data_IF_245111407833
#
_entry.id   IF_245111407833
#
_cell.length_a   1.000
_cell.length_b   1.000
_cell.length_c   1.000
_cell.angle_alpha   90.00
_cell.angle_beta   90.00
_cell.angle_gamma   90.00
#
_symmetry.space_group_name_H-M   'P 1'
#
loop_
_entity.id
_entity.type
_entity.pdbx_description
1 polymer ?
#
# COMPACT_ATOMS: atom_id res chain seq x y z
N UNK A 1 -3.18 15.19 2.96
CA UNK A 1 -3.71 14.70 1.52
C UNK A 1 -3.95 12.88 1.85
N UNK A 2 -5.36 12.85 1.27
CA UNK A 2 -6.01 11.23 1.67
C UNK A 2 -4.70 10.30 0.63
N UNK A 3 -5.68 9.24 0.81
CA UNK A 3 -4.88 7.99 -0.05
C UNK A 3 -4.91 7.82 -1.39
N UNK A 4 -5.80 8.69 -1.69
CA UNK A 4 -6.36 8.80 -3.40
C UNK A 4 -5.19 9.83 -3.81
N UNK A 5 -5.11 11.11 -2.90
CA UNK A 5 -3.93 11.98 -3.42
C UNK A 5 -2.78 10.94 -3.79
N UNK A 6 -2.61 10.73 -2.80
CA UNK A 6 -1.26 10.38 -2.49
C UNK A 6 -0.76 9.33 -3.24
N UNK A 7 -1.78 8.14 -3.74
CA UNK A 7 -1.41 7.09 -4.98
C UNK A 7 -1.38 7.86 -6.33
N UNK A 8 -2.14 9.21 -6.59
CA UNK A 8 -1.91 9.47 -8.02
C UNK A 8 -0.88 9.93 -7.51
N UNK A 9 0.12 10.31 -6.84
CA UNK A 9 1.49 10.85 -6.86
C UNK A 9 2.50 10.01 -6.74
N UNK A 10 1.99 8.81 -6.18
CA UNK A 10 2.82 7.60 -6.43
C UNK A 10 3.25 7.14 -7.99
N UNK A 11 1.80 6.91 -8.55
CA UNK A 11 1.87 6.50 -9.91
C UNK A 11 2.37 7.69 -10.41
N UNK A 12 2.69 9.24 -10.82
CA UNK A 12 3.03 9.94 -11.30
C UNK A 12 4.94 10.25 -11.35
N UNK A 13 5.06 9.66 -9.62
CA UNK A 13 6.43 9.70 -9.38
C UNK A 13 7.21 7.93 -9.67
N UNK A 14 6.06 7.31 -10.23
CA UNK A 14 6.49 6.25 -10.58
C UNK A 14 7.43 5.13 -9.28
N UNK A 15 6.43 5.21 -7.78
CA UNK A 15 7.03 5.61 -7.07
C UNK A 15 6.03 3.67 -6.67
N UNK A 16 6.76 2.21 -7.23
CA UNK A 16 5.98 1.38 -7.66
C UNK A 16 5.87 0.39 -6.14
N UNK A 17 6.56 0.62 -5.32
CA UNK A 17 6.43 0.06 -3.76
C UNK A 17 5.69 0.85 -3.00
N UNK A 18 5.12 2.03 -3.06
CA UNK A 18 4.16 2.79 -2.23
C UNK A 18 3.16 2.35 -2.89
N UNK A 19 3.07 2.60 -4.92
CA UNK A 19 1.70 1.98 -5.30
C UNK A 19 1.00 0.50 -5.05
N UNK A 20 2.27 -0.55 -4.47
CA UNK A 20 1.85 -1.72 -4.26
C UNK A 20 1.45 -1.81 -2.90
N UNK A 21 1.52 -0.79 -1.83
CA UNK A 21 0.98 -0.79 -0.60
C UNK A 21 -0.06 0.19 -0.47
N UNK A 22 -0.41 0.78 -1.12
CA UNK A 22 -1.62 1.35 -1.11
C UNK A 22 -2.31 0.34 -1.50
N UNK A 23 -2.87 0.03 -2.62
CA UNK A 23 -3.12 -1.36 -3.85
C UNK A 23 -4.05 -2.53 -2.68
N UNK A 24 -2.56 -2.63 -1.80
CA UNK A 24 -2.50 -3.94 -1.16
C UNK A 24 -3.63 -3.79 0.15
N UNK A 25 -3.10 -2.56 0.81
CA UNK A 25 -3.91 -2.27 2.18
C UNK A 25 -5.70 -2.18 1.61
N UNK A 26 -5.94 -1.47 0.67
CA UNK A 26 -7.15 -0.55 0.39
C UNK A 26 -8.01 -2.40 -0.51
N UNK A 27 -7.63 -2.75 -1.29
CA UNK A 27 -8.14 -3.63 -2.24
C UNK A 27 -8.05 -5.04 -1.43
N UNK A 28 -7.12 -5.68 -1.51
CA UNK A 28 -6.73 -6.82 -0.25
C UNK A 28 -6.96 -7.28 0.73
N UNK A 29 -6.60 -6.22 2.06
CA UNK A 29 -6.62 -6.50 3.17
C UNK A 29 -7.57 -5.37 3.75
N UNK A 30 -8.23 -4.40 3.07
CA UNK A 30 -9.21 -3.45 3.33
C UNK A 30 -8.82 -2.69 4.35
N UNK A 31 -7.64 -2.32 5.05
CA UNK A 31 -7.48 -2.13 6.35
C UNK A 31 -7.63 -0.59 6.46
N UNK A 32 -7.88 0.00 5.29
CA UNK A 32 -8.43 1.80 4.52
C UNK A 32 -8.98 1.95 3.80
N UNK A 33 -9.18 2.99 3.15
CA UNK A 33 -9.91 3.61 2.15
C UNK A 33 -9.47 4.74 1.67
N UNK A 34 -9.79 4.75 0.32
CA UNK A 34 -8.87 5.50 -0.88
C UNK A 34 -9.42 7.04 0.24
N UNK A 35 -10.32 7.50 0.29
CA UNK A 35 -10.96 8.83 1.31
C UNK A 35 -9.92 8.56 2.22
N UNK A 36 -9.46 8.03 3.51
CA UNK A 36 -9.16 8.22 4.45
C UNK A 36 -7.72 9.00 4.17
N UNK A 37 -7.20 9.83 5.59
CA UNK A 37 -5.87 10.03 5.74
C UNK A 37 -4.47 9.27 5.41
N UNK A 38 -3.80 10.12 4.55
CA UNK A 38 -2.90 9.35 4.09
C UNK A 38 -1.29 8.90 6.00
N UNK A 39 -1.86 9.76 6.47
CA UNK A 39 -1.61 9.25 7.50
C UNK A 39 -1.59 7.78 8.11
N UNK A 40 -2.78 7.22 7.71
CA UNK A 40 -2.95 5.79 8.35
C UNK A 40 -2.14 4.77 7.62
N UNK A 41 -1.12 5.05 6.44
CA UNK A 41 -0.25 4.64 5.79
C UNK A 41 1.24 3.86 7.17
N UNK A 42 1.28 5.29 7.91
CA UNK A 42 2.32 5.17 9.26
C UNK A 42 2.05 4.55 9.98
N UNK A 43 0.81 4.31 10.24
CA UNK A 43 0.01 3.57 11.17
C UNK A 43 0.82 1.84 10.82
N UNK A 44 0.31 1.20 9.39
CA UNK A 44 0.46 -0.08 9.39
C UNK A 44 1.58 -0.42 8.75
N UNK A 45 2.25 0.52 8.04
CA UNK A 45 3.59 -0.14 7.11
C UNK A 45 4.85 0.70 7.23
N UNK A 46 4.66 1.22 7.99
CA UNK A 46 6.32 1.62 9.01
C UNK A 46 6.51 1.60 10.42
N UNK A 47 5.85 0.91 11.17
CA UNK A 47 5.80 0.23 12.26
C UNK A 47 6.62 -1.39 12.28
N UNK A 48 7.49 -0.97 12.58
CA UNK A 48 8.48 -2.37 12.27
C UNK A 48 8.13 -3.51 13.13
N UNK A 49 7.03 -4.01 13.41
CA UNK A 49 6.34 -5.09 13.97
C UNK A 49 5.85 -5.83 12.98
N UNK A 50 5.07 -5.01 11.97
CA UNK A 50 4.37 -5.34 10.72
C UNK A 50 5.07 -5.13 9.61
N UNK A 51 6.38 -4.80 9.79
CA UNK A 51 7.21 -4.86 8.44
C UNK A 51 7.53 -5.99 7.87
N UNK A 52 7.90 -7.25 8.64
CA UNK A 52 8.11 -8.46 7.85
C UNK A 52 7.41 -9.03 7.60
N UNK A 53 5.68 -8.72 8.13
CA UNK A 53 4.59 -9.09 7.48
C UNK A 53 4.36 -8.87 6.14
N UNK A 54 4.19 -7.46 6.10
CA UNK A 54 3.63 -6.66 5.08
C UNK A 54 4.83 -6.84 3.70
N UNK A 55 6.05 -7.16 4.34
CA UNK A 55 6.97 -7.43 2.79
C UNK A 55 7.04 -9.03 2.17
N UNK A 56 6.54 -9.74 3.31
CA UNK A 56 5.87 -11.18 2.73
C UNK A 56 4.71 -11.64 1.88
N UNK A 57 3.71 -10.27 2.90
CA UNK A 57 2.51 -10.92 2.05
C UNK A 57 2.25 -9.65 0.23
N UNK A 58 3.39 -8.70 0.45
CA UNK A 58 2.90 -7.51 -0.55
C UNK A 58 3.72 -8.60 -1.99
N UNK A 59 5.15 -9.11 -1.52
CA UNK A 59 5.71 -10.28 -2.36
C UNK A 59 4.45 -10.66 -3.41
N UNK A 60 3.74 -11.93 -2.25
CA UNK A 60 3.10 -12.93 -2.94
C UNK A 60 1.88 -11.83 -3.77
N UNK A 61 1.26 -10.51 -3.06
CA UNK A 61 0.38 -9.84 -3.76
C UNK A 61 1.15 -9.24 -5.36
N UNK A 62 2.44 -8.73 -5.57
CA UNK A 62 3.35 -8.63 -6.36
C UNK A 62 3.11 -9.41 -7.70
N UNK A 63 3.10 -10.75 -7.31
CA UNK A 63 3.29 -12.16 -8.22
C UNK A 63 1.62 -12.04 -8.54
N UNK A 64 0.42 -12.05 -7.43
CA UNK A 64 -0.65 -12.31 -8.17
C UNK A 64 -0.86 -11.05 -9.02
N UNK A 65 -0.88 -10.12 -8.87
CA UNK A 65 -1.15 -8.61 -9.82
C UNK A 65 -0.45 -8.15 -11.18
N UNK A 66 0.90 -9.14 -11.07
CA UNK A 66 1.57 -9.23 -12.53
C UNK A 66 0.95 -10.80 -13.39
N UNK A 67 0.53 -11.01 -12.57
CA UNK A 67 -0.54 -12.52 -13.76
C UNK A 67 0.64 -13.58 -13.41
N UNK A 68 0.24 -14.15 -11.90
CA UNK A 68 0.80 -15.80 -11.88
C UNK A 68 -0.52 -16.70 -12.50
#
# INVERSE_FOLDING_TARGET
MTVRELYAEALKGKHFSLQLVIEFGVYEKKLFRMEDNSEILHKFFFNPKHRDYVNNHLKEYEVKRNGG
#
